data_IF_093608501870
#
_entry.id   IF_093608501870
#
_cell.length_a   1.000
_cell.length_b   1.000
_cell.length_c   1.000
_cell.angle_alpha   90.00
_cell.angle_beta   90.00
_cell.angle_gamma   90.00
#
_symmetry.space_group_name_H-M   'P 1'
#
loop_
_entity.id
_entity.type
_entity.pdbx_description
1 polymer ?
#
# COMPACT_ATOMS: atom_id res chain seq x y z
N UNK A 1 16.37 -3.15 -8.05
CA UNK A 1 16.01 -3.49 -7.27
C UNK A 1 15.34 -1.95 -7.09
N UNK A 2 13.38 -2.40 -6.72
CA UNK A 2 13.19 -0.08 -6.24
C UNK A 2 13.43 -0.43 -5.08
N UNK A 3 13.85 0.63 -4.66
CA UNK A 3 13.96 1.68 -3.30
C UNK A 3 12.53 1.87 -3.03
N UNK A 4 11.97 1.62 -1.82
CA UNK A 4 10.59 1.87 -1.04
C UNK A 4 10.79 2.61 -0.15
N UNK A 5 10.82 4.29 -0.89
CA UNK A 5 10.88 5.11 -0.15
C UNK A 5 9.87 5.20 1.26
N UNK A 6 8.72 4.99 1.26
CA UNK A 6 7.87 4.52 1.94
C UNK A 6 7.84 4.27 3.59
N UNK A 7 9.18 3.27 3.33
CA UNK A 7 9.76 2.61 5.02
C UNK A 7 10.67 3.90 5.75
N UNK A 8 11.40 4.94 5.10
CA UNK A 8 11.86 5.51 5.51
C UNK A 8 11.49 7.22 5.99
N UNK A 9 10.03 7.40 4.79
CA UNK A 9 9.07 8.59 5.59
C UNK A 9 7.60 8.08 4.52
N UNK A 10 7.16 7.78 5.62
CA UNK A 10 5.34 7.20 5.60
C UNK A 10 4.58 8.90 5.15
N UNK A 11 4.89 9.95 5.33
CA UNK A 11 4.59 10.94 5.37
C UNK A 11 4.67 11.91 3.67
N UNK A 12 5.95 10.95 2.83
CA UNK A 12 5.88 11.20 1.73
C UNK A 12 4.94 10.96 0.93
N UNK A 13 4.36 12.20 -0.02
CA UNK A 13 3.74 12.00 -1.21
C UNK A 13 4.07 12.17 -2.58
N UNK A 14 4.47 13.41 -2.91
CA UNK A 14 5.46 13.23 -4.25
C UNK A 14 6.99 12.67 -3.77
N UNK A 15 7.31 12.05 -5.03
CA UNK A 15 9.01 11.71 -5.51
C UNK A 15 9.20 11.68 -6.99
N UNK A 16 10.16 11.90 -7.11
CA UNK A 16 10.65 12.06 -8.78
C UNK A 16 11.46 10.32 -8.75
N UNK A 17 11.33 9.38 -10.12
CA UNK A 17 11.82 8.30 -10.11
C UNK A 17 12.27 8.19 -11.47
N UNK A 18 12.88 7.57 -11.61
CA UNK A 18 12.84 6.64 -13.46
C UNK A 18 12.65 5.37 -13.33
N UNK A 19 12.09 5.16 -14.87
CA UNK A 19 11.45 4.12 -15.24
C UNK A 19 12.43 3.18 -15.64
N UNK A 20 12.20 1.93 -14.84
CA UNK A 20 13.65 0.51 -15.08
C UNK A 20 12.97 -0.33 -15.83
N UNK A 21 11.64 -0.54 -16.13
CA UNK A 21 11.10 -1.17 -16.75
C UNK A 21 9.76 -1.15 -17.02
N UNK A 22 9.27 -1.38 -18.51
CA UNK A 22 7.78 -1.78 -18.77
C UNK A 22 7.47 -2.79 -19.39
N UNK A 23 6.62 -3.40 -19.02
CA UNK A 23 5.61 -4.68 -19.40
C UNK A 23 3.76 -4.33 -19.72
N UNK A 24 3.61 -4.25 -20.88
CA UNK A 24 2.05 -3.88 -21.19
C UNK A 24 2.00 -2.21 -20.60
N UNK A 25 0.92 -3.00 -19.48
CA UNK A 25 0.40 -1.66 -19.10
C UNK A 25 0.94 -1.23 -17.38
N UNK A 26 2.22 -1.98 -17.34
CA UNK A 26 2.70 -1.76 -15.83
C UNK A 26 4.08 -0.85 -15.63
N UNK A 27 4.50 -0.32 -14.81
CA UNK A 27 5.96 -0.35 -15.33
C UNK A 27 7.02 -0.56 -14.03
N UNK A 28 7.94 -0.59 -13.72
CA UNK A 28 8.88 -0.52 -12.36
C UNK A 28 9.30 0.76 -12.96
N UNK A 29 10.13 1.19 -11.18
CA UNK A 29 10.63 2.28 -11.04
C UNK A 29 11.88 2.16 -10.05
N UNK A 30 12.73 2.83 -9.98
CA UNK A 30 14.38 2.50 -9.70
C UNK A 30 13.78 3.10 -8.05
N UNK A 31 12.87 3.99 -7.63
CA UNK A 31 12.36 3.81 -6.29
C UNK A 31 10.99 4.20 -6.27
N UNK A 32 10.05 4.21 -5.35
CA UNK A 32 8.63 4.93 -4.87
C UNK A 32 8.45 4.61 -3.90
N UNK A 33 7.46 5.90 -3.46
CA UNK A 33 6.37 6.07 -2.52
C UNK A 33 5.23 4.96 -3.11
N UNK A 34 4.99 4.80 -3.56
CA UNK A 34 3.65 3.88 -3.19
C UNK A 34 4.10 2.78 -2.28
N UNK A 35 3.02 2.37 -1.85
CA UNK A 35 3.12 0.81 -0.88
C UNK A 35 2.16 -0.06 -2.25
N UNK A 36 3.29 -0.96 -2.28
CA UNK A 36 2.21 -2.23 -3.04
C UNK A 36 1.33 -3.05 -2.01
N UNK A 37 0.55 -3.71 -2.46
CA UNK A 37 -0.27 -4.63 -1.67
C UNK A 37 0.36 -5.62 -0.97
N UNK A 38 -0.02 -5.83 0.35
CA UNK A 38 1.09 -6.61 0.91
C UNK A 38 0.39 -6.68 2.57
N UNK A 39 0.28 -7.91 3.36
CA UNK A 39 -0.05 -8.05 4.74
C UNK A 39 -1.30 -7.33 4.59
N UNK A 40 -2.21 -7.80 3.82
CA UNK A 40 -4.07 -7.27 3.68
C UNK A 40 -3.73 -6.04 3.42
N UNK A 41 -3.21 -5.09 3.48
CA UNK A 41 -3.24 -3.69 3.27
C UNK A 41 -3.33 -3.54 1.74
N UNK A 42 -4.20 -2.95 1.48
CA UNK A 42 -4.46 -2.30 -0.08
C UNK A 42 -3.55 -1.21 -0.79
N UNK A 43 -2.76 -1.79 -1.50
CA UNK A 43 -2.59 -0.89 -2.57
C UNK A 43 -2.44 0.98 -2.29
N UNK A 44 -1.46 1.85 -2.54
CA UNK A 44 -1.94 3.08 -2.65
C UNK A 44 -2.26 3.34 -4.16
N UNK A 45 -3.18 4.66 -4.65
CA UNK A 45 -3.55 5.18 -6.46
C UNK A 45 -2.89 6.56 -5.76
N UNK A 46 -2.66 7.04 -7.02
CA UNK A 46 -2.16 8.26 -7.53
C UNK A 46 -1.90 8.54 -8.80
N UNK A 47 -1.27 9.21 -9.60
CA UNK A 47 -0.89 10.02 -10.39
C UNK A 47 0.21 9.74 -10.98
N UNK A 48 1.28 9.59 -11.92
CA UNK A 48 2.91 9.97 -12.72
C UNK A 48 2.53 10.77 -13.68
N UNK A 49 3.47 11.59 -13.52
CA UNK A 49 4.12 12.86 -14.52
C UNK A 49 4.82 12.88 -15.07
N UNK A 50 5.04 13.17 -16.34
CA UNK A 50 6.59 13.73 -16.78
C UNK A 50 6.18 14.41 -18.10
N UNK A 51 7.43 15.04 -19.21
CA UNK A 51 7.66 15.74 -19.84
C UNK A 51 6.09 15.57 -21.32
N UNK A 52 6.14 14.51 -21.43
CA UNK A 52 4.54 14.57 -22.21
C UNK A 52 3.31 13.41 -21.73
N UNK A 53 3.22 13.65 -21.07
CA UNK A 53 2.20 12.81 -20.48
C UNK A 53 1.92 12.39 -19.24
N UNK A 54 0.81 11.85 -18.27
CA UNK A 54 0.59 11.73 -17.36
C UNK A 54 -0.76 9.90 -17.12
N UNK A 55 -0.60 9.51 -15.97
CA UNK A 55 -1.03 8.25 -16.10
C UNK A 55 -1.47 8.11 -13.98
N UNK A 56 -2.81 7.36 -14.46
CA UNK A 56 -3.61 7.11 -13.04
C UNK A 56 -2.43 5.59 -12.67
N UNK A 57 -1.99 5.56 -11.11
CA UNK A 57 -1.46 4.45 -10.73
C UNK A 57 -3.11 3.50 -10.05
N UNK A 58 -3.52 2.10 -10.98
CA UNK A 58 -4.67 2.18 -10.55
C UNK A 58 -4.31 0.54 -9.75
N UNK A 59 -2.97 0.11 -9.30
CA UNK A 59 -2.44 -1.01 -8.43
C UNK A 59 -0.96 -0.73 -8.29
N UNK A 60 -0.40 -1.56 -7.45
CA UNK A 60 1.22 -1.37 -7.27
C UNK A 60 0.79 -2.95 -6.53
N UNK A 61 2.12 -3.91 -7.12
CA UNK A 61 2.03 -5.28 -6.72
C UNK A 61 3.50 -5.70 -6.75
N UNK A 62 4.07 -6.39 -5.63
CA UNK A 62 5.15 -6.89 -5.95
C UNK A 62 5.15 -8.51 -6.67
N UNK A 63 5.88 -8.70 -7.45
CA UNK A 63 5.98 -9.97 -8.22
C UNK A 63 7.44 -10.18 -8.11
N UNK A 64 7.90 -11.34 -8.04
CA UNK A 64 9.13 -11.83 -7.64
C UNK A 64 9.91 -11.16 -6.41
N UNK A 65 10.77 -9.86 -6.96
CA UNK A 65 11.87 -8.83 -6.94
C UNK A 65 11.64 -7.53 -6.82
N UNK A 66 10.50 -7.27 -8.31
CA UNK A 66 10.13 -6.03 -8.77
C UNK A 66 9.01 -5.58 -8.19
N UNK A 67 8.34 -4.28 -7.81
CA UNK A 67 7.63 -3.71 -7.83
C UNK A 67 6.73 -3.17 -8.87
N UNK A 68 5.77 -3.51 -9.50
CA UNK A 68 4.72 -2.89 -10.49
C UNK A 68 3.76 -2.50 -10.32
N UNK A 69 4.10 -1.31 -10.97
CA UNK A 69 2.91 -0.34 -11.10
C UNK A 69 1.92 -0.36 -12.42
N UNK A 70 0.61 -0.42 -12.26
CA UNK A 70 -0.48 -0.45 -13.36
C UNK A 70 -1.12 0.39 -13.25
N UNK A 71 -0.63 1.47 -14.82
CA UNK A 71 -1.38 2.44 -15.02
C UNK A 71 -2.34 2.54 -16.08
N UNK A 72 -3.80 3.42 -15.59
CA UNK A 72 -4.58 3.94 -16.59
C UNK A 72 -3.96 5.04 -17.40
N UNK A 73 -3.83 5.07 -18.53
CA UNK A 73 -3.43 6.18 -19.14
C UNK A 73 -2.39 5.73 -20.12
N UNK A 74 -1.28 6.67 -20.62
CA UNK A 74 -0.67 6.87 -21.15
C UNK A 74 0.80 5.86 -20.97
N UNK A 75 1.60 4.67 -21.39
CA UNK A 75 2.78 4.40 -20.63
C UNK A 75 4.03 5.12 -20.86
N UNK A 76 4.87 5.52 -19.88
CA UNK A 76 6.25 6.18 -20.61
C UNK A 76 7.31 5.19 -20.82
N UNK A 77 8.28 5.36 -21.43
CA UNK A 77 9.14 4.32 -21.95
C UNK A 77 10.11 4.23 -20.60
N UNK A 78 11.18 3.44 -21.07
CA UNK A 78 11.98 3.19 -19.79
C UNK A 78 13.05 3.90 -20.38
N UNK A 79 13.47 4.57 -19.03
CA UNK A 79 14.52 5.19 -19.14
C UNK A 79 14.26 6.95 -18.41
N UNK A 80 12.45 6.81 -18.83
CA UNK A 80 11.74 8.33 -18.79
C UNK A 80 11.79 8.70 -17.42
N UNK A 81 11.99 9.72 -16.78
CA UNK A 81 12.28 10.46 -15.49
C UNK A 81 10.72 10.85 -15.35
N UNK A 82 10.23 10.52 -14.25
CA UNK A 82 8.58 10.58 -13.66
C UNK A 82 8.77 11.47 -12.14
N UNK A 83 7.47 11.91 -12.00
CA UNK A 83 7.18 12.64 -10.85
C UNK A 83 5.63 11.46 -10.37
N UNK A 84 5.79 11.17 -9.41
CA UNK A 84 4.92 10.62 -8.52
C UNK A 84 4.00 11.02 -7.63
N UNK A 85 2.99 11.09 -7.87
CA UNK A 85 2.03 11.62 -6.38
C UNK A 85 0.98 10.68 -5.59
N UNK A 86 0.96 10.19 -4.57
CA UNK A 86 0.18 9.56 -3.84
C UNK A 86 -1.01 10.14 -3.93
N UNK A 87 -2.31 9.49 -3.45
CA UNK A 87 -3.49 10.07 -3.13
C UNK A 87 -3.53 10.14 -1.72
N UNK A 88 -3.05 11.46 -1.16
CA UNK A 88 -3.07 11.61 0.52
C UNK A 88 -3.88 11.41 1.40
N UNK A 89 -5.71 11.73 1.05
CA UNK A 89 -6.46 11.21 1.74
C UNK A 89 -6.41 9.78 1.84
N UNK A 90 -6.62 8.82 0.86
CA UNK A 90 -6.65 7.38 0.94
C UNK A 90 -5.31 6.92 1.54
N UNK A 91 -4.15 7.27 1.55
CA UNK A 91 -3.31 6.98 2.33
C UNK A 91 -3.24 7.15 3.63
N UNK A 92 -3.57 8.12 4.04
CA UNK A 92 -3.99 8.58 5.42
C UNK A 92 -5.08 7.92 6.26
N UNK A 93 -6.05 7.67 5.10
CA UNK A 93 -7.03 6.35 5.75
C UNK A 93 -6.51 5.18 6.25
N UNK A 94 -5.57 4.90 5.08
CA UNK A 94 -4.86 3.14 4.79
C UNK A 94 -4.07 3.24 6.20
N UNK A 95 -3.34 4.17 6.61
CA UNK A 95 -2.52 4.34 7.89
C UNK A 95 -3.37 4.20 9.36
N UNK A 96 -3.96 5.58 9.27
CA UNK A 96 -5.33 5.14 10.56
C UNK A 96 -5.92 3.30 10.75
N UNK A 97 -6.15 3.13 9.45
CA UNK A 97 -6.76 1.86 9.79
C UNK A 97 -5.84 0.72 10.41
N UNK A 98 -4.43 0.32 9.81
CA UNK A 98 -3.37 -0.30 9.88
C UNK A 98 -3.16 -0.10 11.28
N UNK A 99 -3.41 1.40 11.98
CA UNK A 99 -2.91 1.86 13.24
C UNK A 99 -3.93 1.44 14.21
N UNK A 100 -4.61 1.54 13.75
CA UNK A 100 -6.45 0.71 14.55
C UNK A 100 -6.15 -0.75 14.59
N UNK A 101 -5.49 -1.35 14.11
CA UNK A 101 -5.85 -2.55 14.24
C UNK A 101 -4.60 -3.54 15.06
N UNK A 102 -3.45 -2.50 14.59
CA UNK A 102 -2.53 -3.01 15.75
C UNK A 102 -2.54 -2.87 17.57
N UNK A 103 -3.25 -1.19 17.60
CA UNK A 103 -4.12 -1.08 18.39
C UNK A 103 -5.29 -2.51 19.23
N UNK A 104 -6.36 -3.16 18.41
CA UNK A 104 -6.65 -3.33 18.83
C UNK A 104 -5.94 -5.44 18.63
N UNK A 105 -4.70 -5.54 17.96
CA UNK A 105 -3.68 -6.74 18.73
C UNK A 105 -3.31 -6.62 19.91
N UNK A 106 -3.21 -5.50 20.00
CA UNK A 106 -2.42 -5.30 21.73
C UNK A 106 -3.65 -5.37 22.67
N UNK A 107 -4.87 -4.92 22.39
CA UNK A 107 -5.86 -5.26 23.23
C UNK A 107 -5.77 -6.71 23.62
N UNK A 108 -5.63 -7.26 22.36
CA UNK A 108 -6.46 -8.84 22.39
C UNK A 108 -5.55 -9.17 22.82
N UNK A 109 -4.21 -9.37 23.11
CA UNK A 109 -3.04 -9.90 23.84
C UNK A 109 -2.85 -9.49 25.07
N UNK A 110 -3.36 -8.36 25.65
CA UNK A 110 -3.41 -7.61 27.19
C UNK A 110 -4.39 -8.49 27.73
N UNK A 111 -5.53 -8.75 27.14
CA UNK A 111 -6.74 -9.32 27.81
C UNK A 111 -7.00 -10.78 27.81
N UNK A 112 -6.78 -11.15 26.84
CA UNK A 112 -6.76 -12.58 26.27
C UNK A 112 -5.74 -13.65 25.84
N UNK A 113 -4.22 -12.97 25.81
CA UNK A 113 -3.25 -13.36 25.48
C UNK A 113 -3.43 -14.13 23.88
N UNK A 114 -4.02 -13.66 22.56
CA UNK A 114 -4.10 -14.38 21.69
C UNK A 114 -3.98 -13.52 20.61
N UNK A 115 -3.29 -14.16 19.97
CA UNK A 115 -2.62 -13.50 18.65
C UNK A 115 -3.28 -13.37 17.99
N UNK A 116 -2.97 -12.61 16.39
CA UNK A 116 -4.17 -13.08 15.21
C UNK A 116 -3.65 -13.13 14.04
N UNK A 117 -4.98 -14.11 13.55
CA UNK A 117 -4.22 -15.21 12.78
C UNK A 117 -4.91 -15.05 11.68
N UNK A 118 -5.87 -14.09 11.50
CA UNK A 118 -5.92 -13.13 9.98
C UNK A 118 -6.61 -12.13 9.96
N UNK A 119 -6.29 -10.73 9.04
CA UNK A 119 -6.81 -9.71 9.34
C UNK A 119 -7.12 -9.46 7.34
N UNK A 120 -7.92 -8.25 7.34
CA UNK A 120 -8.01 -7.88 6.01
C UNK A 120 -8.43 -6.37 6.35
N UNK A 121 -8.03 -5.00 5.36
CA UNK A 121 -8.65 -3.97 5.79
C UNK A 121 -8.61 -3.13 3.93
N UNK A 122 -9.11 -2.09 4.54
CA UNK A 122 -9.29 -1.11 3.48
C UNK A 122 -9.55 0.06 3.92
N UNK A 123 -9.73 1.55 3.34
CA UNK A 123 -9.96 2.58 3.83
C UNK A 123 -10.66 2.90 5.30
N UNK A 124 -10.40 2.99 6.07
CA UNK A 124 -11.35 3.32 6.93
C UNK A 124 -12.09 2.33 7.22
N UNK A 125 -11.58 1.13 7.16
CA UNK A 125 -12.55 -0.35 7.47
C UNK A 125 -11.70 -1.53 7.75
N UNK A 126 -11.88 -2.38 8.75
CA UNK A 126 -10.44 -3.30 8.60
C UNK A 126 -11.43 -4.64 9.52
N UNK A 127 -11.09 -5.60 9.55
CA UNK A 127 -11.44 -7.16 9.80
C UNK A 127 -9.91 -7.62 10.48
N UNK A 128 -10.24 -7.92 11.59
CA UNK A 128 -9.29 -8.57 12.87
C UNK A 128 -9.77 -10.33 13.06
N UNK A 129 -9.35 -10.98 12.63
CA UNK A 129 -9.56 -12.80 12.94
C UNK A 129 -8.72 -13.27 14.24
N UNK A 130 -9.03 -13.12 15.15
CA UNK A 130 -8.62 -13.99 16.47
C UNK A 130 -9.18 -15.60 17.08
N UNK A 131 -8.08 -16.47 17.44
CA UNK A 131 -8.89 -17.82 17.91
C UNK A 131 -9.17 -17.57 19.31
N UNK A 132 -10.39 -17.97 19.60
CA UNK A 132 -11.09 -18.22 21.01
C UNK A 132 -11.40 -19.43 21.18
N UNK A 133 -11.29 -19.86 22.07
CA UNK A 133 -11.89 -21.05 22.96
C UNK A 133 -13.23 -21.15 23.29
N UNK A 134 -13.75 -19.69 23.80
CA UNK A 134 -15.24 -20.03 23.97
C UNK A 134 -15.45 -18.58 23.36
N UNK A 135 -17.07 -18.31 22.72
CA UNK A 135 -17.66 -17.51 22.25
C UNK A 135 -18.65 -16.76 23.64
N UNK A 136 -18.38 -16.25 24.22
CA UNK A 136 -19.45 -15.42 25.48
C UNK A 136 -20.58 -14.95 24.40
N UNK A 137 -21.87 -15.41 24.95
CA UNK A 137 -22.94 -14.73 23.53
C UNK A 137 -23.28 -13.65 25.04
N UNK A 138 -23.18 -13.32 25.63
CA UNK A 138 -23.14 -11.87 26.52
C UNK A 138 -22.43 -10.83 25.96
N UNK A 139 -22.97 -10.25 24.92
CA UNK A 139 -22.60 -8.83 24.96
C UNK A 139 -23.10 -7.79 26.36
N UNK A 140 -22.31 -7.88 27.59
CA UNK A 140 -22.51 -7.01 28.31
C UNK A 140 -22.58 -5.65 27.91
#
# INVERSE_FOLDING_TARGET
MTEKLYLNNADLRSFEAIVTDVDESRIELDKTAFYATSGGQPHDTGHLLWENGAASVIDVRTVGEKIWHTLAGPIPAKGTRIEGEIDDERRRQMMRTHTAMHILCGVMWKKWKRVVTGGNMDALSGRMDFEMEEMSTDFG
#
